data_IF_485814921648
#
_entry.id   IF_485814921648
#
_cell.length_a   1.000
_cell.length_b   1.000
_cell.length_c   1.000
_cell.angle_alpha   90.00
_cell.angle_beta   90.00
_cell.angle_gamma   90.00
#
_symmetry.space_group_name_H-M   'P 1'
#
loop_
_entity.id
_entity.type
_entity.pdbx_description
1 polymer ?
#
# COMPACT_ATOMS: atom_id res chain seq x y z
N UNK A 1 -8.94 -7.45 -23.30
CA UNK A 1 -8.39 -7.61 -22.00
C UNK A 1 -8.00 -6.16 -22.04
N UNK A 2 -8.66 -5.46 -21.07
CA UNK A 2 -8.46 -4.03 -20.85
C UNK A 2 -7.11 -3.41 -20.78
N UNK A 3 -6.42 -2.45 -20.57
CA UNK A 3 -5.33 -1.73 -20.49
C UNK A 3 -5.35 -2.01 -18.92
N UNK A 4 -4.16 -2.62 -18.13
CA UNK A 4 -3.76 -2.99 -16.94
C UNK A 4 -4.05 -1.60 -15.94
N UNK A 5 -4.32 -0.68 -15.96
CA UNK A 5 -4.18 0.50 -15.45
C UNK A 5 -5.84 0.65 -15.20
N UNK A 6 -6.66 0.10 -16.19
CA UNK A 6 -8.53 -0.31 -15.62
C UNK A 6 -8.67 -0.97 -14.35
N UNK A 7 -7.99 -1.99 -14.19
CA UNK A 7 -8.50 -2.80 -13.10
C UNK A 7 -7.66 -2.04 -11.53
N UNK A 8 -6.77 -1.41 -11.60
CA UNK A 8 -6.69 -0.79 -10.08
C UNK A 8 -7.51 0.43 -10.01
N UNK A 9 -7.89 0.89 -10.95
CA UNK A 9 -9.15 2.18 -10.96
C UNK A 9 -10.29 1.59 -10.16
N UNK A 10 -10.81 0.48 -10.95
CA UNK A 10 -11.90 -0.31 -10.39
C UNK A 10 -12.37 -0.82 -8.95
N UNK A 11 -10.82 -0.71 -8.31
CA UNK A 11 -10.97 -1.15 -6.91
C UNK A 11 -10.89 0.36 -5.81
N UNK A 12 -10.63 1.61 -6.62
CA UNK A 12 -11.09 3.08 -5.97
C UNK A 12 -9.99 3.15 -5.31
N UNK A 13 -8.44 2.59 -5.77
CA UNK A 13 -7.09 2.97 -5.81
C UNK A 13 -6.74 4.08 -6.50
N UNK A 14 -6.64 5.67 -5.76
CA UNK A 14 -6.17 6.23 -6.46
C UNK A 14 -4.99 7.03 -5.66
N UNK A 15 -3.75 7.37 -6.69
CA UNK A 15 -3.51 6.93 -8.28
C UNK A 15 -3.67 5.48 -8.55
N UNK A 16 -4.00 5.07 -9.72
CA UNK A 16 -3.92 3.89 -10.19
C UNK A 16 -2.40 3.59 -10.93
N UNK A 17 -1.18 3.80 -9.67
CA UNK A 17 0.35 3.02 -10.14
C UNK A 17 0.37 1.84 -10.03
N UNK A 18 0.89 0.95 -11.38
CA UNK A 18 1.62 -0.55 -10.64
C UNK A 18 2.94 -0.03 -10.31
N UNK A 19 3.41 -0.72 -9.26
CA UNK A 19 4.49 -0.30 -8.75
C UNK A 19 5.59 -1.64 -9.37
N UNK A 20 4.91 -2.78 -9.72
CA UNK A 20 6.01 -3.46 -10.63
C UNK A 20 6.39 -2.99 -12.32
N UNK A 21 5.43 -2.39 -13.00
CA UNK A 21 5.91 -1.91 -14.00
C UNK A 21 6.17 -0.21 -13.77
N UNK A 22 6.66 0.37 -13.27
CA UNK A 22 6.87 1.28 -13.21
C UNK A 22 7.99 1.58 -12.50
N UNK A 23 9.28 1.78 -13.07
CA UNK A 23 10.85 1.81 -12.72
C UNK A 23 11.12 3.15 -13.06
N UNK A 24 11.97 3.77 -12.50
CA UNK A 24 13.29 4.90 -13.05
C UNK A 24 14.98 4.85 -12.84
N UNK A 25 15.20 5.22 -14.01
CA UNK A 25 16.65 5.38 -13.91
C UNK A 25 17.07 5.96 -12.51
N UNK A 26 16.34 6.53 -12.35
CA UNK A 26 17.14 6.96 -10.55
C UNK A 26 16.93 6.51 -9.51
N UNK A 27 16.31 5.00 -9.51
CA UNK A 27 16.59 4.62 -8.05
C UNK A 27 17.75 3.47 -8.22
N UNK A 28 18.60 4.44 -7.96
CA UNK A 28 20.52 3.87 -7.70
C UNK A 28 20.32 4.36 -6.21
N UNK A 29 21.27 3.52 -5.77
CA UNK A 29 21.75 3.71 -3.90
C UNK A 29 22.66 4.76 -3.79
N UNK A 30 23.23 5.06 -5.00
CA UNK A 30 24.14 6.79 -4.80
C UNK A 30 23.61 7.83 -5.11
N UNK A 31 22.15 7.93 -5.28
CA UNK A 31 21.79 9.17 -5.82
C UNK A 31 20.15 9.03 -4.89
N UNK A 32 19.73 7.87 -4.58
CA UNK A 32 18.42 8.32 -3.77
C UNK A 32 18.85 8.18 -2.04
N UNK A 33 20.18 7.40 -1.69
CA UNK A 33 20.65 7.12 -0.36
C UNK A 33 20.67 5.48 -0.34
N UNK A 34 20.95 4.48 0.31
CA UNK A 34 20.89 3.12 0.41
C UNK A 34 19.38 2.67 0.97
N UNK A 35 18.94 3.72 2.38
CA UNK A 35 17.73 2.97 2.99
C UNK A 35 16.14 3.48 2.39
N UNK A 36 16.38 4.64 0.81
CA UNK A 36 15.24 4.62 0.25
C UNK A 36 15.18 3.37 -1.10
N UNK A 37 16.80 2.84 -1.28
CA UNK A 37 16.23 2.08 -2.29
C UNK A 37 16.21 0.45 -1.41
N UNK A 38 16.62 0.28 -0.61
CA UNK A 38 15.88 -0.83 0.44
C UNK A 38 14.62 -0.82 0.65
N UNK A 39 13.76 0.04 0.98
CA UNK A 39 12.51 0.18 1.08
C UNK A 39 11.67 0.10 -0.54
N UNK A 40 12.73 0.46 -1.27
CA UNK A 40 11.54 0.10 -2.52
C UNK A 40 12.04 -1.35 -3.40
N UNK A 41 12.97 -1.67 -3.02
CA UNK A 41 12.87 -3.17 -2.83
C UNK A 41 12.56 -4.15 -2.34
N UNK A 42 12.62 -3.87 -1.25
CA UNK A 42 11.36 -4.60 -0.19
C UNK A 42 9.78 -4.31 -0.39
N UNK A 43 9.35 -3.27 -0.86
CA UNK A 43 8.24 -3.30 -1.47
C UNK A 43 7.50 -4.35 -2.62
N UNK A 44 8.48 -3.80 -3.36
CA UNK A 44 8.67 -4.57 -5.04
C UNK A 44 8.56 -6.02 -4.83
N UNK A 45 9.62 -6.52 -3.80
CA UNK A 45 9.42 -8.43 -3.35
C UNK A 45 7.99 -8.51 -2.74
N UNK A 46 7.54 -7.77 -1.84
CA UNK A 46 6.40 -8.49 -1.40
C UNK A 46 4.90 -8.63 -2.62
N UNK A 47 5.45 -7.15 -3.05
CA UNK A 47 4.20 -7.21 -4.46
C UNK A 47 4.52 -8.67 -4.98
N UNK A 48 5.45 -8.54 -5.65
CA UNK A 48 5.64 -9.68 -6.63
C UNK A 48 5.39 -10.98 -6.04
N UNK A 49 5.72 -11.36 -4.50
CA UNK A 49 5.15 -12.42 -3.74
C UNK A 49 4.08 -12.36 -3.57
N UNK A 50 2.86 -11.21 -3.71
CA UNK A 50 1.62 -11.66 -3.29
C UNK A 50 0.87 -12.13 -4.77
N UNK A 51 1.61 -11.31 -6.18
CA UNK A 51 0.90 -11.61 -7.58
C UNK A 51 1.05 -13.02 -8.00
N UNK A 52 2.19 -13.86 -7.00
CA UNK A 52 2.11 -15.13 -7.36
C UNK A 52 0.95 -16.02 -6.78
N UNK A 53 1.30 -15.65 -4.94
CA UNK A 53 -0.02 -15.98 -4.15
C UNK A 53 -1.11 -15.58 -4.77
N UNK A 54 -1.46 -14.69 -5.75
CA UNK A 54 -2.92 -14.61 -5.54
C UNK A 54 -3.28 -15.54 -7.45
N UNK A 55 -2.56 -15.94 -8.00
CA UNK A 55 -2.39 -16.73 -8.93
C UNK A 55 -3.33 -17.99 -8.16
N UNK A 56 -2.68 -18.63 -6.91
CA UNK A 56 -2.60 -19.59 -6.36
C UNK A 56 -4.26 -19.67 -5.97
N UNK A 57 -4.31 -18.55 -5.31
CA UNK A 57 -5.60 -18.46 -4.48
C UNK A 57 -6.98 -18.43 -5.96
N UNK A 58 -7.08 -17.67 -6.86
CA UNK A 58 -7.63 -17.95 -7.72
C UNK A 58 -7.85 -19.29 -7.87
N UNK A 59 -7.47 -20.29 -7.58
CA UNK A 59 -7.26 -22.39 -8.02
C UNK A 59 -7.96 -22.48 -6.74
N UNK A 60 -6.97 -22.48 -5.33
CA UNK A 60 -7.30 -23.05 -4.17
C UNK A 60 -8.00 -22.52 -2.78
N UNK A 61 -8.72 -21.24 -3.22
CA UNK A 61 -9.29 -20.44 -2.35
C UNK A 61 -8.17 -19.91 -1.14
N UNK A 62 -9.10 -18.95 -0.56
CA UNK A 62 -8.23 -18.25 0.90
C UNK A 62 -7.61 -19.29 2.00
N UNK A 63 -9.00 -20.55 2.10
CA UNK A 63 -8.93 -21.60 3.37
C UNK A 63 -7.55 -22.17 3.56
N UNK A 64 -7.03 -22.92 2.29
CA UNK A 64 -6.07 -23.73 2.13
C UNK A 64 -4.69 -22.85 2.08
N UNK A 65 -4.64 -22.13 2.54
CA UNK A 65 -3.00 -21.05 2.57
C UNK A 65 -2.81 -21.53 4.07
N UNK A 66 -1.35 -21.59 4.42
CA UNK A 66 -0.75 -21.46 5.57
C UNK A 66 -1.46 -20.07 6.24
N UNK A 67 -0.70 -19.84 8.04
CA UNK A 67 -0.93 -18.37 8.11
C UNK A 67 -0.13 -17.48 8.45
N UNK A 68 0.98 -18.45 7.45
CA UNK A 68 2.36 -17.51 7.05
C UNK A 68 2.24 -16.91 5.80
N UNK A 69 1.35 -17.66 4.92
CA UNK A 69 0.89 -16.74 3.45
C UNK A 69 -0.34 -15.95 3.60
N UNK A 70 -0.80 -16.12 4.83
CA UNK A 70 -1.89 -15.61 5.01
C UNK A 70 -1.56 -13.95 5.39
N UNK A 71 -0.70 -13.83 6.30
CA UNK A 71 0.00 -12.62 6.64
C UNK A 71 1.02 -11.89 4.91
N UNK A 72 1.61 -12.37 4.35
CA UNK A 72 2.45 -12.40 2.80
C UNK A 72 1.09 -11.75 2.34
N UNK A 73 -0.33 -11.89 2.42
CA UNK A 73 -1.01 -11.53 1.34
C UNK A 73 -1.56 -9.95 1.81
N UNK A 74 -1.63 -10.36 3.50
CA UNK A 74 -2.39 -8.91 3.72
C UNK A 74 -1.39 -7.72 4.26
N UNK A 75 -0.15 -8.47 3.92
CA UNK A 75 0.46 -6.88 4.09
C UNK A 75 0.92 -6.21 2.53
N UNK A 76 0.58 -6.89 1.34
CA UNK A 76 0.87 -6.24 0.38
C UNK A 76 -0.45 -5.47 0.11
N UNK A 77 -1.61 -5.88 0.66
CA UNK A 77 -2.79 -5.05 0.59
C UNK A 77 -2.66 -4.02 1.28
N UNK A 78 -2.07 -3.79 2.36
CA UNK A 78 -2.17 -2.60 3.16
C UNK A 78 -1.21 -1.54 2.68
N UNK A 79 -0.29 -2.06 1.55
CA UNK A 79 0.61 -1.03 1.34
C UNK A 79 0.16 -0.73 -0.45
N UNK A 80 -0.83 -1.56 -1.24
CA UNK A 80 -1.77 -1.21 -2.11
C UNK A 80 -2.36 0.15 -1.56
N UNK A 81 -2.96 0.12 -0.56
CA UNK A 81 -3.87 0.63 -0.15
C UNK A 81 -3.07 1.87 1.11
N UNK A 82 -2.32 1.42 1.08
CA UNK A 82 -1.22 2.98 1.57
C UNK A 82 -0.70 3.83 0.38
N UNK A 83 -0.56 3.53 -0.83
CA UNK A 83 -0.11 3.85 -1.78
C UNK A 83 -1.36 5.14 -2.26
N UNK A 84 -2.69 5.07 -2.22
CA UNK A 84 -3.59 6.01 -2.09
C UNK A 84 -3.34 7.21 -1.64
N UNK A 85 -3.40 7.80 -1.89
CA UNK A 85 -3.52 9.52 -1.55
C UNK A 85 -4.43 10.37 -2.04
N UNK A 86 -5.16 11.09 -1.05
CA UNK A 86 -6.12 11.96 -1.37
C UNK A 86 -5.60 13.40 -2.58
N UNK A 87 -5.53 13.72 -3.50
CA UNK A 87 -4.89 14.64 -4.11
C UNK A 87 -6.36 16.37 -3.91
N UNK A 88 -5.24 17.08 -3.29
CA UNK A 88 -5.93 18.29 -3.31
C UNK A 88 -6.53 18.88 -4.33
N UNK A 89 -6.65 18.34 -5.67
CA UNK A 89 -6.98 18.79 -6.78
C UNK A 89 -8.62 17.99 -6.70
N UNK A 90 -8.46 16.57 -6.27
CA UNK A 90 -9.44 16.10 -6.01
C UNK A 90 -10.92 16.30 -5.28
N UNK A 91 -10.60 17.28 -3.94
CA UNK A 91 -11.23 17.51 -2.92
C UNK A 91 -12.81 18.07 -3.51
N UNK A 92 -13.00 18.52 -4.49
CA UNK A 92 -14.43 18.86 -5.23
C UNK A 92 -15.18 17.31 -5.10
N UNK A 93 -14.57 16.52 -5.50
CA UNK A 93 -15.10 14.98 -5.46
C UNK A 93 -15.19 14.28 -4.85
N UNK A 94 -13.93 13.77 -3.84
CA UNK A 94 -14.15 13.24 -2.47
C UNK A 94 -14.42 13.62 -1.59
N UNK A 95 -14.67 14.76 -1.03
CA UNK A 95 -15.04 15.31 0.09
C UNK A 95 -13.92 15.14 0.99
N UNK A 96 -12.80 15.12 0.21
CA UNK A 96 -11.47 14.88 1.93
C UNK A 96 -10.40 15.73 1.35
N UNK A 97 -9.64 16.50 1.86
CA UNK A 97 -8.86 17.14 2.18
C UNK A 97 -7.14 16.69 1.55
N UNK A 98 -6.79 17.39 -0.03
CA UNK A 98 -5.75 16.75 0.15
C UNK A 98 -4.55 17.04 0.52
N UNK A 99 -3.87 15.93 0.94
CA UNK A 99 -2.45 15.93 1.64
C UNK A 99 -1.09 16.10 0.74
N UNK A 100 -0.63 16.59 1.59
CA UNK A 100 1.21 16.45 0.75
C UNK A 100 2.28 15.98 2.13
N UNK A 101 2.73 14.67 1.62
CA UNK A 101 3.41 13.74 2.14
C UNK A 101 4.91 14.14 1.76
N UNK A 102 5.80 14.43 2.77
CA UNK A 102 7.41 14.61 2.64
C UNK A 102 8.02 13.35 2.52
N UNK A 103 8.93 13.21 1.43
CA UNK A 103 9.52 11.75 0.95
C UNK A 103 9.80 11.08 2.42
N UNK A 104 10.37 11.85 3.56
CA UNK A 104 11.02 11.30 4.81
C UNK A 104 9.95 10.44 5.61
N UNK A 105 8.67 11.70 5.71
CA UNK A 105 7.29 10.71 6.30
C UNK A 105 7.17 9.18 5.59
N UNK A 106 7.20 9.27 4.13
CA UNK A 106 7.19 8.17 2.97
C UNK A 106 7.69 7.17 3.44
N UNK A 107 9.31 6.83 3.24
CA UNK A 107 9.94 6.29 3.62
C UNK A 107 10.37 5.79 4.57
N UNK A 108 9.73 6.22 6.05
CA UNK A 108 9.76 6.07 7.21
C UNK A 108 8.26 4.91 7.46
N UNK A 109 7.19 5.77 6.77
CA UNK A 109 5.97 4.72 6.70
C UNK A 109 5.90 3.16 5.89
N UNK A 110 6.64 3.33 4.65
CA UNK A 110 6.46 2.03 4.24
C UNK A 110 7.68 1.29 5.17
N UNK A 111 8.43 1.52 5.57
CA UNK A 111 10.15 0.85 6.15
C UNK A 111 9.15 0.48 7.80
N UNK A 112 8.13 1.19 8.52
CA UNK A 112 7.45 0.62 9.64
C UNK A 112 6.12 -0.39 9.21
N UNK A 113 5.55 -0.21 7.84
CA UNK A 113 4.75 -1.25 7.23
C UNK A 113 5.43 -2.62 7.08
N UNK A 114 6.92 -2.83 6.28
CA UNK A 114 7.88 -3.61 6.12
C UNK A 114 8.26 -4.47 7.21
N UNK A 115 8.57 -3.92 8.27
CA UNK A 115 8.61 -4.39 9.71
C UNK A 115 7.52 -4.63 10.25
N UNK A 116 6.34 -5.17 9.84
CA UNK A 116 5.45 -5.44 10.11
C UNK A 116 4.47 -5.02 11.73
N UNK A 117 4.92 -3.41 12.45
CA UNK A 117 4.64 -2.62 12.89
C UNK A 117 3.11 -2.30 12.70
N UNK A 118 2.27 -2.36 11.87
CA UNK A 118 0.94 -1.90 11.53
C UNK A 118 0.22 -3.21 11.24
N UNK A 119 0.68 -4.88 11.33
CA UNK A 119 -0.12 -5.87 11.05
C UNK A 119 -1.04 -6.02 11.55
N UNK A 120 -1.45 -5.50 12.83
CA UNK A 120 -2.59 -5.38 13.34
C UNK A 120 -4.00 -4.81 12.98
N UNK A 121 -3.41 -3.50 12.60
CA UNK A 121 -4.54 -2.53 11.54
C UNK A 121 -5.59 -3.00 10.46
N UNK A 122 -6.70 -2.48 10.24
CA UNK A 122 -7.34 -3.09 9.15
C UNK A 122 -6.41 -2.39 7.95
N UNK A 123 -7.20 -2.84 6.83
CA UNK A 123 -6.75 -2.67 5.13
C UNK A 123 -7.06 -1.09 5.10
N UNK A 124 -8.60 -0.93 6.00
CA UNK A 124 -9.65 0.26 5.67
C UNK A 124 -8.98 1.62 6.00
N UNK A 125 -7.83 0.94 7.19
CA UNK A 125 -7.39 2.66 7.80
C UNK A 125 -6.13 3.25 7.20
N UNK A 126 -5.63 2.58 6.17
CA UNK A 126 -4.85 2.85 5.14
C UNK A 126 -5.53 3.18 3.60
N UNK A 127 -6.63 3.26 3.78
CA UNK A 127 -7.33 3.93 2.46
C UNK A 127 -7.19 5.40 2.52
N UNK A 128 -6.96 6.36 1.19
CA UNK A 128 -7.20 7.55 1.25
C UNK A 128 -6.48 8.03 2.19
N UNK A 129 -5.11 8.36 2.68
CA UNK A 129 -4.65 9.11 3.84
C UNK A 129 -3.01 9.52 3.87
N UNK A 130 -2.88 10.18 4.32
CA UNK A 130 -1.26 10.95 4.00
C UNK A 130 -0.15 9.84 4.38
N UNK A 131 0.05 10.68 5.53
CA UNK A 131 1.28 10.12 6.73
C UNK A 131 0.55 9.10 7.92
N UNK A 132 1.60 8.33 8.39
CA UNK A 132 1.27 6.86 8.97
C UNK A 132 0.93 7.34 10.67
N UNK A 133 1.39 8.35 10.76
CA UNK A 133 0.45 8.73 11.98
C UNK A 133 -1.23 9.10 11.91
N UNK A 134 -1.59 9.81 10.60
CA UNK A 134 -3.26 9.46 10.12
C UNK A 134 -4.04 7.94 10.26
N UNK A 135 -2.95 7.11 9.50
CA UNK A 135 -3.44 5.68 9.47
C UNK A 135 -3.85 5.11 10.88
N UNK A 136 -3.26 5.38 12.58
CA UNK A 136 -3.25 5.17 12.96
C UNK A 136 -4.44 5.95 13.87
N UNK A 137 -4.25 7.04 13.85
CA UNK A 137 -5.84 7.86 14.12
C UNK A 137 -7.41 7.40 13.56
N UNK A 138 -6.93 6.48 12.13
CA UNK A 138 -8.14 6.16 11.46
C UNK A 138 -8.41 4.83 11.91
N UNK A 139 -7.32 4.43 12.54
CA UNK A 139 -7.94 2.88 12.69
C UNK A 139 -8.26 3.00 14.27
N UNK A 140 -7.60 3.77 15.11
CA UNK A 140 -8.34 4.00 16.45
C UNK A 140 -10.49 4.68 16.31
N UNK A 141 -10.32 5.15 14.92
CA UNK A 141 -11.80 5.79 14.93
C UNK A 141 -12.85 4.64 14.20
N UNK A 142 -11.90 3.68 13.60
CA UNK A 142 -12.70 2.42 13.34
C UNK A 142 -12.56 1.27 14.16
N UNK A 143 -12.01 1.19 15.05
CA UNK A 143 -12.06 0.50 16.41
C UNK A 143 -13.04 1.12 17.45
N UNK A 144 -13.28 2.24 17.68
CA UNK A 144 -14.35 2.82 18.12
C UNK A 144 -15.65 2.73 18.00
N UNK A 145 -16.23 2.97 16.18
CA UNK A 145 -16.94 2.77 15.68
C UNK A 145 -17.89 1.24 15.10
N UNK A 146 -16.86 -0.04 15.75
CA UNK A 146 -17.01 -1.07 15.52
C UNK A 146 -16.78 -1.45 17.41
N UNK A 147 -17.01 -0.81 18.33
CA UNK A 147 -17.47 -0.95 19.43
C UNK A 147 -18.24 -0.91 19.79
#
# INVERSE_FOLDING_TARGET
MPPPCCAIAELGIYPAVDLLDSSSRIIDPNIVGAEHYDVVRGVQKILQDCKSLQDIIAILSMDELTEEDKLTVSRPRKIQSFLSQPFQVAEVFTDHMGKLVPLKETIKGFKSILAGEFDALPEQAFYMVGAIEEVVEKAEKLAEEHS
#
